data_IF_182109920441
#
_entry.id   IF_182109920441
#
_cell.length_a   1.000
_cell.length_b   1.000
_cell.length_c   1.000
_cell.angle_alpha   90.00
_cell.angle_beta   90.00
_cell.angle_gamma   90.00
#
_symmetry.space_group_name_H-M   'P 1'
#
loop_
_entity.id
_entity.type
_entity.pdbx_description
1 polymer ?
#
# COMPACT_ATOMS: atom_id res chain seq x y z
N UNK A 1 -1.21 17.33 -15.44
CA UNK A 1 -0.79 16.50 -14.62
C UNK A 1 0.37 16.63 -14.21
N UNK A 2 0.71 15.93 -12.63
CA UNK A 2 1.55 16.83 -12.26
C UNK A 2 2.99 15.33 -12.29
N UNK A 3 3.94 15.46 -12.80
CA UNK A 3 5.08 14.25 -12.34
C UNK A 3 6.62 15.03 -11.96
N UNK A 4 7.17 13.90 -11.30
CA UNK A 4 8.54 14.12 -10.95
C UNK A 4 9.24 13.21 -11.52
N UNK A 5 10.38 13.46 -12.56
CA UNK A 5 11.59 12.85 -12.92
C UNK A 5 12.22 11.71 -11.84
N UNK A 6 12.76 10.81 -11.63
CA UNK A 6 13.50 9.85 -10.68
C UNK A 6 15.14 10.27 -11.25
N UNK A 7 15.88 9.83 -10.15
CA UNK A 7 17.27 10.11 -10.77
C UNK A 7 17.55 8.60 -12.01
N UNK A 8 17.22 7.62 -12.20
CA UNK A 8 16.84 6.83 -13.18
C UNK A 8 16.01 6.98 -14.16
N UNK A 9 15.38 8.00 -14.47
CA UNK A 9 14.94 8.90 -16.02
C UNK A 9 13.41 8.64 -15.34
N UNK A 10 12.31 7.73 -14.77
CA UNK A 10 11.31 7.33 -14.38
C UNK A 10 10.32 8.53 -14.32
N UNK A 11 9.28 8.99 -14.86
CA UNK A 11 8.38 9.97 -14.69
C UNK A 11 7.67 9.18 -13.58
N UNK A 12 7.39 9.38 -12.75
CA UNK A 12 6.33 9.45 -11.41
C UNK A 12 5.20 10.27 -11.31
N UNK A 13 4.27 10.08 -11.81
CA UNK A 13 2.54 10.66 -11.45
C UNK A 13 2.40 10.91 -9.76
N UNK A 14 2.12 12.08 -9.61
CA UNK A 14 1.33 12.28 -8.63
C UNK A 14 0.01 13.42 -8.15
N UNK A 15 -0.96 13.07 -7.47
CA UNK A 15 -1.85 14.02 -6.87
C UNK A 15 -1.59 14.39 -5.58
N UNK A 16 -1.97 16.13 -5.83
CA UNK A 16 -0.92 17.10 -4.48
C UNK A 16 -2.04 17.75 -4.09
N UNK A 17 -3.34 17.69 -3.29
CA UNK A 17 -4.24 18.43 -2.87
C UNK A 17 -4.05 19.14 -1.78
N UNK A 18 -4.62 20.56 -1.76
CA UNK A 18 -4.91 21.34 -0.17
C UNK A 18 -3.77 21.60 -0.27
N UNK A 19 -3.79 22.46 1.05
CA UNK A 19 -2.33 23.83 1.21
C UNK A 19 -1.30 23.60 1.28
N UNK A 20 -0.44 24.18 0.52
CA UNK A 20 1.17 23.48 0.88
C UNK A 20 1.63 23.82 2.06
N UNK A 21 1.12 24.85 2.71
CA UNK A 21 1.60 25.07 4.67
C UNK A 21 0.57 24.04 5.26
N UNK A 22 -0.56 23.31 4.94
CA UNK A 22 -0.98 22.25 5.22
C UNK A 22 -0.12 21.02 5.87
N UNK A 23 -0.29 19.88 7.00
CA UNK A 23 0.54 19.26 7.32
C UNK A 23 0.23 18.20 6.49
N UNK A 24 1.20 17.33 5.63
CA UNK A 24 0.93 16.09 4.83
C UNK A 24 0.82 15.36 4.78
N UNK A 25 0.01 15.01 4.54
CA UNK A 25 -0.16 12.57 4.53
C UNK A 25 0.07 12.00 2.72
N UNK A 26 0.93 11.36 3.00
CA UNK A 26 1.04 11.15 1.91
C UNK A 26 1.10 9.07 1.76
N UNK A 27 -0.15 8.70 0.58
CA UNK A 27 -0.77 7.53 0.44
C UNK A 27 -0.14 6.85 -0.39
N UNK A 28 0.16 5.63 0.03
CA UNK A 28 1.04 4.29 -0.74
C UNK A 28 -0.03 3.42 -1.18
N UNK A 29 -0.44 3.17 -2.84
CA UNK A 29 -1.52 2.06 -2.99
C UNK A 29 -0.72 0.57 -3.16
N UNK A 30 -1.76 0.02 -2.87
CA UNK A 30 -1.22 -2.14 -2.67
C UNK A 30 -1.14 -2.05 -4.66
N UNK A 31 -0.97 -3.28 -4.77
CA UNK A 31 -0.90 -4.08 -5.98
C UNK A 31 -2.25 -3.96 -6.51
N UNK A 32 -2.32 -4.19 -7.73
CA UNK A 32 -2.21 -3.86 -8.53
C UNK A 32 -2.40 -2.21 -9.55
N UNK A 33 -2.62 -1.50 -7.92
CA UNK A 33 -3.71 -0.08 -8.04
C UNK A 33 -2.66 1.31 -8.52
N UNK A 34 -3.68 1.87 -8.05
CA UNK A 34 -3.15 3.21 -8.37
C UNK A 34 -3.09 4.12 -7.21
N UNK A 35 -3.05 5.50 -7.38
CA UNK A 35 -3.53 6.53 -6.38
C UNK A 35 -4.61 7.07 -6.32
N UNK A 36 -5.62 6.39 -7.71
CA UNK A 36 -7.03 6.41 -7.32
C UNK A 36 -7.65 5.88 -6.23
N UNK A 37 -6.29 5.09 -5.83
CA UNK A 37 -7.55 3.56 -4.62
C UNK A 37 -7.87 4.74 -3.31
N UNK A 38 -7.06 5.97 -3.50
CA UNK A 38 -7.21 6.82 -1.94
C UNK A 38 -8.04 7.81 -2.19
N UNK A 39 -8.63 7.84 -3.22
CA UNK A 39 -9.54 9.49 -3.80
C UNK A 39 -10.57 9.12 -2.33
N UNK A 40 -11.12 8.43 -1.83
CA UNK A 40 -12.27 8.46 -0.56
C UNK A 40 -11.50 9.39 0.76
N UNK A 41 -10.24 8.53 1.04
CA UNK A 41 -9.64 8.97 1.98
C UNK A 41 -8.96 10.46 1.89
N UNK A 42 -8.43 10.52 0.47
CA UNK A 42 -7.91 11.61 -0.01
C UNK A 42 -8.74 13.42 -0.01
N UNK A 43 -9.99 13.05 -0.15
CA UNK A 43 -11.17 13.43 -0.15
C UNK A 43 -11.83 13.95 1.25
N UNK A 44 -11.49 12.83 2.56
CA UNK A 44 -12.35 13.20 3.46
C UNK A 44 -11.01 13.70 4.40
N UNK A 45 -9.69 13.60 4.37
CA UNK A 45 -8.74 14.48 4.91
C UNK A 45 -8.74 15.56 4.57
N UNK A 46 -9.06 15.96 2.77
CA UNK A 46 -8.47 17.36 2.78
C UNK A 46 -9.92 17.85 3.20
N UNK A 47 -10.90 17.36 3.45
CA UNK A 47 -11.65 18.06 3.86
C UNK A 47 -12.05 18.30 6.10
N UNK A 48 -10.67 18.01 6.38
CA UNK A 48 -9.91 17.98 7.88
C UNK A 48 -9.32 19.10 7.86
N UNK A 49 -9.00 19.33 6.67
CA UNK A 49 -7.17 20.43 5.92
C UNK A 49 -6.47 20.32 6.13
N UNK A 50 -6.34 19.08 5.88
CA UNK A 50 -4.61 18.40 5.35
C UNK A 50 -4.22 18.71 4.01
N UNK A 51 -2.96 18.63 3.61
CA UNK A 51 -2.34 18.46 2.32
C UNK A 51 -2.58 16.81 2.24
N UNK A 52 -2.68 16.29 0.92
CA UNK A 52 -3.05 14.90 0.56
C UNK A 52 -2.11 14.42 -1.13
N UNK A 53 -1.38 13.79 -0.56
CA UNK A 53 -0.36 13.13 -1.50
C UNK A 53 -0.72 12.29 -2.16
N UNK A 54 -0.75 11.48 -2.72
CA UNK A 54 -0.51 10.06 -3.47
C UNK A 54 0.20 10.13 -5.04
N UNK A 55 0.86 8.99 -4.86
CA UNK A 55 1.19 8.71 -6.41
C UNK A 55 1.10 7.47 -7.11
N UNK A 56 1.12 7.09 -8.38
CA UNK A 56 1.10 6.06 -9.36
C UNK A 56 2.59 5.39 -8.98
N UNK A 57 2.89 3.61 -8.73
CA UNK A 57 3.99 3.54 -8.38
C UNK A 57 4.69 3.25 -10.49
N UNK A 58 6.06 2.83 -10.13
CA UNK A 58 6.43 2.44 -11.30
C UNK A 58 5.78 1.89 -12.11
N UNK A 59 5.79 1.45 -13.64
CA UNK A 59 4.87 0.48 -13.90
C UNK A 59 2.89 0.46 -13.62
N UNK A 60 2.67 1.37 -12.50
CA UNK A 60 1.23 1.28 -12.38
C UNK A 60 0.72 2.83 -12.99
N UNK A 61 -0.71 2.99 -13.23
CA UNK A 61 -1.21 3.74 -13.42
C UNK A 61 -0.92 4.52 -14.63
N UNK A 62 -0.34 6.30 -14.27
CA UNK A 62 -0.13 6.67 -15.09
C UNK A 62 1.49 7.64 -15.16
N UNK A 63 2.25 6.87 -14.12
CA UNK A 63 3.31 6.71 -14.11
C UNK A 63 4.15 5.92 -15.06
N UNK A 64 5.48 6.29 -15.27
CA UNK A 64 6.21 5.23 -17.24
C UNK A 64 6.09 4.10 -16.48
N UNK A 65 5.60 2.86 -17.75
CA UNK A 65 5.80 1.85 -17.96
C UNK A 65 7.35 1.20 -18.35
N UNK A 66 8.23 0.68 -17.00
CA UNK A 66 9.70 0.49 -17.19
C UNK A 66 9.41 -0.89 -17.47
N UNK A 67 10.79 -1.43 -17.52
CA UNK A 67 10.88 -2.93 -17.73
C UNK A 67 11.41 -3.74 -16.74
N UNK A 68 11.98 -2.63 -15.36
CA UNK A 68 12.96 -3.09 -14.80
C UNK A 68 12.85 -2.30 -13.44
N UNK A 69 13.26 -2.57 -12.15
CA UNK A 69 13.21 -2.11 -10.78
C UNK A 69 11.87 -2.05 -10.02
N UNK A 70 11.23 -3.28 -10.21
CA UNK A 70 9.84 -3.31 -10.00
C UNK A 70 10.23 -4.02 -8.33
N UNK A 71 10.69 -3.56 -7.36
CA UNK A 71 11.12 -4.12 -5.93
C UNK A 71 11.14 -2.45 -4.98
N UNK A 72 11.71 -3.12 -4.10
CA UNK A 72 10.69 -2.25 -2.85
C UNK A 72 11.91 -1.20 -2.53
N UNK A 73 13.18 -1.30 -3.40
CA UNK A 73 14.53 -0.15 -2.92
C UNK A 73 13.87 0.80 -4.04
N UNK A 74 13.59 0.62 -5.05
CA UNK A 74 13.24 1.37 -6.61
C UNK A 74 12.04 2.08 -5.98
N UNK A 75 10.83 1.30 -5.44
CA UNK A 75 9.40 1.90 -4.94
C UNK A 75 10.16 2.84 -4.01
N UNK A 76 10.96 2.68 -3.14
CA UNK A 76 11.41 3.39 -1.79
C UNK A 76 11.85 4.56 -2.25
N UNK A 77 12.62 4.87 -3.65
CA UNK A 77 13.30 5.48 -3.90
C UNK A 77 12.67 6.40 -4.91
N UNK A 78 11.55 6.14 -5.71
CA UNK A 78 10.64 6.63 -6.26
C UNK A 78 9.47 7.89 -5.47
N UNK A 79 8.95 7.14 -4.14
CA UNK A 79 9.03 7.58 -3.19
C UNK A 79 9.89 9.13 -2.64
N UNK A 80 11.02 8.77 -2.76
CA UNK A 80 11.65 9.58 -2.23
C UNK A 80 11.85 11.12 -3.15
N UNK A 81 11.65 10.57 -4.34
CA UNK A 81 11.77 11.93 -5.23
C UNK A 81 10.20 12.77 -5.38
N UNK A 82 9.19 11.92 -5.30
CA UNK A 82 8.04 13.02 -4.61
C UNK A 82 7.90 13.96 -3.58
N UNK A 83 8.55 12.83 -2.48
CA UNK A 83 8.84 13.48 -1.26
C UNK A 83 9.38 15.11 -1.22
N UNK A 84 10.97 15.05 -1.98
CA UNK A 84 11.59 15.75 -2.28
C UNK A 84 11.46 17.01 -2.90
N UNK A 85 10.92 16.39 -4.34
CA UNK A 85 10.41 17.34 -4.96
C UNK A 85 9.42 18.48 -4.79
N UNK A 86 8.56 17.94 -4.11
CA UNK A 86 7.70 18.49 -3.29
C UNK A 86 7.99 19.35 -1.81
N UNK A 87 9.23 19.20 -1.53
CA UNK A 87 9.39 19.84 -0.38
C UNK A 87 8.78 19.36 1.15
N UNK A 88 7.87 18.20 1.20
CA UNK A 88 7.32 17.45 2.27
C UNK A 88 7.93 17.06 3.59
N UNK A 89 7.86 17.53 4.53
CA UNK A 89 8.39 17.51 6.03
C UNK A 89 7.15 17.28 6.60
N UNK A 90 7.66 16.71 8.21
CA UNK A 90 6.70 16.09 8.93
C UNK A 90 5.55 15.31 8.29
N UNK A 91 5.60 14.75 7.33
CA UNK A 91 4.86 13.72 7.06
C UNK A 91 4.15 12.61 7.35
N UNK A 92 3.14 12.60 7.43
CA UNK A 92 2.43 10.82 7.91
C UNK A 92 2.08 10.29 6.77
N UNK A 93 2.95 8.80 6.30
CA UNK A 93 2.69 7.98 5.56
C UNK A 93 1.62 6.79 6.19
N UNK A 94 0.75 6.68 4.94
CA UNK A 94 0.14 5.77 5.02
C UNK A 94 -0.19 4.73 4.28
N UNK A 95 -0.03 3.57 4.07
CA UNK A 95 0.17 1.99 3.31
C UNK A 95 -0.45 1.23 3.50
N UNK A 96 -1.45 0.76 2.11
CA UNK A 96 -1.65 0.10 2.15
C UNK A 96 -1.33 -1.52 1.12
N UNK A 97 -1.34 -2.30 1.32
CA UNK A 97 -0.92 -3.71 1.27
C UNK A 97 0.42 -3.65 0.89
N UNK A 98 1.05 -3.65 -0.23
CA UNK A 98 2.43 -3.52 -0.89
C UNK A 98 2.62 -2.16 -0.63
N UNK A 99 1.82 -1.27 -0.35
CA UNK A 99 2.18 0.61 -0.07
C UNK A 99 2.53 0.16 1.51
N UNK A 100 2.40 -0.65 1.76
CA UNK A 100 3.08 -0.52 3.56
C UNK A 100 4.48 -1.28 3.67
N UNK A 101 4.46 -2.00 2.79
CA UNK A 101 6.09 -2.63 2.10
C UNK A 101 6.77 -1.55 1.46
N UNK A 102 6.34 -0.75 0.85
CA UNK A 102 7.06 0.23 0.39
C UNK A 102 6.97 1.85 1.77
N UNK A 103 6.06 1.78 2.29
CA UNK A 103 6.37 2.93 3.66
C UNK A 103 7.57 2.31 4.50
N UNK A 104 7.46 0.85 4.74
CA UNK A 104 8.38 0.58 5.95
C UNK A 104 10.05 1.01 5.11
N UNK A 105 10.64 0.71 4.27
CA UNK A 105 11.49 0.43 3.02
C UNK A 105 11.57 1.85 2.61
N UNK A 106 10.73 2.74 2.87
CA UNK A 106 10.83 4.49 2.48
C UNK A 106 11.72 5.16 3.78
N UNK A 107 10.54 5.01 4.82
CA UNK A 107 11.17 5.30 6.24
C UNK A 107 12.44 5.18 6.41
N UNK A 108 12.60 4.04 6.27
CA UNK A 108 14.48 3.07 6.62
C UNK A 108 15.51 3.88 5.85
N UNK A 109 15.17 3.93 4.52
CA UNK A 109 16.30 4.35 4.03
C UNK A 109 16.16 5.92 3.35
N UNK A 110 15.35 6.54 3.97
CA UNK A 110 15.22 7.78 3.32
C UNK A 110 14.54 9.06 4.31
N UNK A 111 13.46 8.48 4.79
CA UNK A 111 12.61 9.19 5.21
C UNK A 111 12.83 9.68 6.45
N UNK A 112 13.23 8.89 7.69
CA UNK A 112 13.89 9.10 8.89
C UNK A 112 15.40 9.63 8.89
N UNK A 113 16.17 9.19 8.08
CA UNK A 113 17.36 9.85 7.95
C UNK A 113 17.51 11.30 7.35
N UNK A 114 16.76 11.67 6.82
CA UNK A 114 16.55 13.42 6.47
C UNK A 114 15.53 13.95 7.32
N UNK A 115 15.03 13.55 7.79
CA UNK A 115 14.01 14.08 9.44
C UNK A 115 12.26 14.19 8.48
N UNK A 116 12.08 13.70 7.54
CA UNK A 116 10.49 14.33 6.85
C UNK A 116 9.57 13.29 7.26
N UNK A 117 9.48 12.40 8.00
CA UNK A 117 8.31 11.42 8.60
C UNK A 117 8.35 11.63 10.35
N UNK A 118 6.72 12.16 10.28
CA UNK A 118 6.31 12.39 11.88
C UNK A 118 5.94 10.87 11.97
N UNK A 119 4.69 10.08 11.44
CA UNK A 119 3.79 8.66 11.50
C UNK A 119 3.95 8.39 10.78
N UNK A 120 3.56 6.76 10.84
CA UNK A 120 3.61 5.72 9.76
C UNK A 120 2.01 4.96 10.22
N UNK A 121 1.31 4.73 9.13
CA UNK A 121 0.39 3.54 9.45
C UNK A 121 0.54 2.76 8.29
N UNK A 122 -0.07 1.15 8.44
CA UNK A 122 0.60 0.05 8.09
C UNK A 122 -0.47 -0.84 7.97
N UNK A 123 -1.89 -0.72 6.65
CA UNK A 123 -3.30 -1.23 6.57
C UNK A 123 -2.95 -2.23 5.66
N UNK A 124 -3.32 -3.23 6.24
CA UNK A 124 -3.42 -4.73 5.43
C UNK A 124 -1.99 -4.98 5.03
N UNK A 125 -0.57 -4.82 5.23
CA UNK A 125 0.39 -4.37 4.90
C UNK A 125 0.74 -5.81 4.77
N UNK A 126 1.96 -6.39 3.78
CA UNK A 126 2.71 -7.60 3.47
C UNK A 126 3.98 -7.61 4.68
N UNK A 127 4.68 -6.77 5.11
CA UNK A 127 5.87 -6.58 5.97
C UNK A 127 4.84 -7.73 7.24
N UNK A 128 5.68 -8.63 7.66
CA UNK A 128 7.54 -8.86 7.42
C UNK A 128 7.95 -9.81 6.00
N UNK A 129 7.14 -10.76 5.90
CA UNK A 129 7.57 -11.32 4.63
C UNK A 129 6.28 -11.94 4.25
N UNK A 130 5.57 -12.35 3.03
CA UNK A 130 4.35 -12.78 2.67
C UNK A 130 5.12 -14.65 2.82
N UNK A 131 6.23 -14.64 1.66
CA UNK A 131 6.07 -16.13 1.17
C UNK A 131 6.99 -16.94 2.45
N UNK A 132 6.57 -18.30 2.80
CA UNK A 132 7.11 -19.08 3.06
C UNK A 132 8.82 -19.96 2.92
N UNK A 133 9.41 -19.29 4.38
CA UNK A 133 10.90 -19.47 4.37
C UNK A 133 11.47 -20.17 5.71
N UNK A 134 12.68 -20.09 5.65
CA UNK A 134 12.94 -20.77 7.05
C UNK A 134 13.10 -19.54 8.53
N UNK A 135 12.47 -18.64 8.17
CA UNK A 135 12.61 -17.55 9.11
C UNK A 135 11.44 -16.60 8.99
N UNK A 136 10.19 -17.84 8.15
CA UNK A 136 8.77 -17.08 8.05
C UNK A 136 8.20 -18.59 7.88
N UNK A 137 7.99 -19.72 8.81
CA UNK A 137 8.17 -21.12 8.23
C UNK A 137 5.95 -21.00 8.40
N UNK A 138 5.58 -20.44 8.60
CA UNK A 138 3.76 -20.07 8.54
C UNK A 138 3.40 -19.20 7.18
N UNK A 139 4.49 -18.66 6.56
CA UNK A 139 4.21 -17.90 5.54
C UNK A 139 3.69 -18.49 4.17
N UNK A 140 2.82 -17.84 3.11
CA UNK A 140 2.25 -18.46 2.05
C UNK A 140 3.21 -18.99 1.45
N UNK A 141 3.04 -20.37 0.72
CA UNK A 141 4.08 -21.33 -0.07
C UNK A 141 4.02 -20.55 -1.57
N UNK A 142 5.21 -20.97 -1.94
CA UNK A 142 5.49 -19.89 -3.34
C UNK A 142 4.51 -20.20 -4.60
N UNK A 143 3.81 -21.54 -4.58
CA UNK A 143 2.92 -22.35 -5.66
C UNK A 143 1.70 -20.94 -5.56
N UNK A 144 1.26 -20.27 -4.29
CA UNK A 144 -0.02 -19.31 -4.38
C UNK A 144 0.70 -18.18 -5.17
N UNK A 145 1.77 -17.80 -5.14
CA UNK A 145 2.12 -16.49 -5.66
C UNK A 145 2.42 -17.21 -7.10
N UNK A 146 3.01 -18.03 -7.59
CA UNK A 146 3.20 -18.83 -8.94
C UNK A 146 2.10 -19.05 -9.56
N UNK A 147 1.10 -19.01 -8.69
CA UNK A 147 -0.33 -19.21 -9.30
C UNK A 147 -1.11 -18.09 -9.41
N UNK A 148 -0.81 -16.67 -9.16
CA UNK A 148 -1.01 -15.58 -9.25
C UNK A 148 -0.40 -14.93 -10.68
N UNK A 149 0.70 -15.10 -10.92
CA UNK A 149 1.77 -15.53 -11.74
C UNK A 149 1.16 -15.45 -13.09
N UNK A 150 0.87 -16.86 -12.68
CA UNK A 150 -0.10 -17.66 -13.69
C UNK A 150 -1.18 -16.84 -14.37
N UNK A 151 -2.36 -16.83 -13.58
CA UNK A 151 -3.32 -15.80 -13.81
C UNK A 151 -3.10 -14.42 -14.58
N UNK A 152 -2.01 -13.93 -13.83
CA UNK A 152 -1.95 -12.95 -14.91
C UNK A 152 -1.51 -13.25 -16.29
N UNK A 153 -0.79 -14.24 -16.91
CA UNK A 153 0.18 -14.47 -18.07
C UNK A 153 -1.34 -15.08 -18.72
N UNK A 154 -2.26 -15.73 -17.90
CA UNK A 154 -3.10 -16.46 -19.02
C UNK A 154 -4.65 -15.45 -19.49
N UNK A 155 -4.86 -14.25 -18.60
CA UNK A 155 -5.79 -13.36 -18.84
C UNK A 155 -5.97 -12.78 -17.49
N UNK A 156 -5.18 -11.46 -17.74
CA UNK A 156 -4.83 -10.01 -16.76
C UNK A 156 -5.94 -9.69 -15.99
N UNK A 157 -6.94 -9.59 -17.27
CA UNK A 157 -8.20 -8.83 -17.17
C UNK A 157 -9.50 -9.47 -16.25
N UNK A 158 -9.84 -10.85 -16.75
CA UNK A 158 -10.55 -11.99 -15.81
C UNK A 158 -9.88 -11.80 -14.46
N UNK A 159 -8.95 -11.88 -14.47
CA UNK A 159 -8.04 -12.30 -12.98
C UNK A 159 -8.48 -11.48 -12.10
N UNK A 160 -8.04 -9.84 -12.56
CA UNK A 160 -8.13 -8.75 -11.71
C UNK A 160 -9.69 -8.44 -11.71
N UNK A 161 -10.89 -8.90 -12.08
CA UNK A 161 -12.00 -8.91 -12.04
C UNK A 161 -12.68 -9.67 -11.01
N UNK A 162 -12.31 -11.54 -10.96
CA UNK A 162 -12.60 -12.43 -10.35
C UNK A 162 -11.29 -11.97 -8.76
N UNK A 163 -10.15 -11.65 -8.55
CA UNK A 163 -10.18 -11.01 -7.71
C UNK A 163 -10.57 -9.86 -6.83
N UNK A 164 -11.25 -9.02 -7.50
CA UNK A 164 -12.12 -8.03 -6.74
C UNK A 164 -13.01 -8.26 -6.63
N UNK A 165 -14.21 -8.87 -7.03
CA UNK A 165 -15.13 -9.37 -6.81
C UNK A 165 -15.37 -10.69 -5.65
N UNK A 166 -14.32 -11.47 -5.32
CA UNK A 166 -13.72 -12.35 -4.00
C UNK A 166 -12.57 -12.20 -2.80
N UNK A 167 -11.78 -12.43 -3.24
CA UNK A 167 -10.80 -12.17 -1.66
C UNK A 167 -10.57 -10.84 -1.06
N UNK A 168 -10.17 -9.74 -2.46
CA UNK A 168 -9.77 -8.23 -1.96
C UNK A 168 -10.74 -7.85 -0.91
N UNK A 169 -12.35 -7.73 -1.50
CA UNK A 169 -13.01 -6.81 -0.83
C UNK A 169 -13.96 -7.82 0.04
N UNK A 170 -13.75 -8.77 0.01
CA UNK A 170 -14.43 -10.48 1.07
C UNK A 170 -16.16 -10.38 0.59
N UNK A 171 -15.96 -9.84 -0.86
CA UNK A 171 -17.55 -9.99 -1.67
C UNK A 171 -17.66 -11.37 -1.84
N UNK A 172 -17.15 -12.48 -1.72
CA UNK A 172 -17.38 -13.64 -1.86
C UNK A 172 -17.99 -14.35 -0.14
N UNK A 173 -18.03 -13.33 0.82
CA UNK A 173 -18.47 -13.35 2.06
C UNK A 173 -19.88 -13.58 2.05
N UNK A 174 -21.02 -14.58 2.82
CA UNK A 174 -22.04 -14.04 2.84
C UNK A 174 -22.68 -12.86 3.10
N UNK A 175 -24.23 -12.25 2.98
CA UNK A 175 -24.60 -11.15 3.66
C UNK A 175 -23.87 -10.01 2.83
N UNK A 176 -22.86 -9.99 2.42
CA UNK A 176 -22.10 -8.76 2.16
C UNK A 176 -22.78 -7.84 1.61
N UNK A 177 -22.45 -7.20 0.72
CA UNK A 177 -23.38 -6.27 0.06
C UNK A 177 -21.92 -6.11 -1.18
N UNK A 178 -22.69 -6.64 -2.14
CA UNK A 178 -21.43 -6.63 -3.44
C UNK A 178 -21.36 -5.00 -4.15
N UNK A 179 -20.37 -4.68 -4.49
CA UNK A 179 -20.82 -3.51 -5.17
C UNK A 179 -19.74 -3.22 -6.53
N UNK A 180 -20.48 -3.42 -7.70
CA UNK A 180 -20.22 -3.68 -9.16
C UNK A 180 -19.37 -2.44 -9.64
N UNK A 181 -19.69 -1.07 -9.22
CA UNK A 181 -18.74 -0.13 -9.78
C UNK A 181 -17.55 -0.45 -8.55
N UNK A 182 -17.17 -0.52 -7.44
CA UNK A 182 -16.13 -0.94 -6.85
C UNK A 182 -15.18 -1.51 -7.67
N UNK A 183 -15.58 -3.07 -8.07
CA UNK A 183 -15.12 -4.16 -8.97
C UNK A 183 -14.67 -3.47 -9.68
N UNK A 184 -15.23 -3.00 -10.88
CA UNK A 184 -15.02 -1.93 -12.13
C UNK A 184 -13.73 -1.11 -11.87
N UNK A 185 -13.56 -0.53 -11.03
CA UNK A 185 -12.93 0.56 -10.29
C UNK A 185 -11.50 -0.02 -10.04
N UNK A 186 -11.93 -1.10 -9.34
CA UNK A 186 -10.39 -2.19 -9.23
C UNK A 186 -9.46 -2.73 -10.84
N UNK A 187 -10.41 -3.46 -11.36
CA UNK A 187 -10.47 -3.10 -12.64
C UNK A 187 -9.59 -2.43 -13.44
N UNK A 188 -9.66 -2.01 -13.52
CA UNK A 188 -9.53 -0.16 -14.14
C UNK A 188 -8.74 0.35 -13.77
N UNK A 189 -8.14 -0.03 -12.77
CA UNK A 189 -6.81 0.75 -12.06
C UNK A 189 -5.77 -0.56 -12.65
N UNK A 190 -6.15 -1.49 -12.17
CA UNK A 190 -5.25 -2.95 -12.64
C UNK A 190 -4.59 -2.61 -13.97
N UNK A 191 -5.66 -2.55 -14.79
CA UNK A 191 -5.45 -2.23 -16.59
C UNK A 191 -4.93 -1.28 -16.80
N UNK A 192 -4.72 0.16 -16.17
CA UNK A 192 -3.93 0.92 -16.41
C UNK A 192 -2.38 0.86 -16.49
N UNK A 193 -1.73 -0.13 -15.40
CA UNK A 193 -0.52 -0.52 -15.62
C UNK A 193 -0.31 -1.29 -16.66
N UNK A 194 1.33 -1.63 -16.30
CA UNK A 194 1.96 -2.24 -17.19
C UNK A 194 1.83 -3.69 -16.57
N UNK A 195 1.73 -4.68 -17.54
CA UNK A 195 1.58 -6.04 -17.42
C UNK A 195 2.91 -6.84 -16.67
N UNK A 196 3.66 -6.72 -16.93
CA UNK A 196 4.90 -6.60 -16.75
C UNK A 196 5.89 -6.46 -15.61
N UNK A 197 5.44 -5.36 -15.03
CA UNK A 197 5.31 -4.54 -13.85
C UNK A 197 4.57 -4.99 -12.55
N UNK A 198 3.39 -5.77 -13.04
CA UNK A 198 2.37 -6.19 -12.03
C UNK A 198 2.85 -7.83 -11.72
N UNK A 199 3.66 -7.95 -13.19
CA UNK A 199 3.53 -9.79 -12.42
C UNK A 199 5.36 -10.07 -12.06
N UNK A 200 6.18 -8.84 -12.12
CA UNK A 200 7.27 -8.83 -11.71
C UNK A 200 7.32 -8.24 -10.09
N UNK A 201 6.09 -7.30 -9.75
CA UNK A 201 6.23 -6.92 -8.33
C UNK A 201 5.18 -8.14 -7.66
N UNK A 202 4.66 -9.27 -7.68
CA UNK A 202 4.61 -9.93 -7.20
C UNK A 202 5.61 -10.30 -6.86
N UNK A 203 7.08 -10.75 -7.15
CA UNK A 203 7.72 -11.18 -6.35
C UNK A 203 8.19 -9.91 -5.31
N UNK A 204 8.28 -8.32 -5.59
CA UNK A 204 8.76 -7.40 -4.66
C UNK A 204 7.82 -7.54 -2.97
N UNK A 205 6.49 -7.82 -3.38
CA UNK A 205 5.40 -7.76 -2.45
C UNK A 205 5.69 -9.56 -1.52
N UNK A 206 6.15 -10.33 -2.39
CA UNK A 206 5.60 -11.38 -1.45
C UNK A 206 7.18 -12.31 -0.91
N UNK A 207 8.27 -11.88 -1.92
CA UNK A 207 9.49 -12.04 -1.56
C UNK A 207 10.42 -11.22 -0.98
N UNK A 208 10.06 -9.58 -0.71
CA UNK A 208 11.08 -9.27 0.20
C UNK A 208 10.83 -9.03 1.82
N UNK A 209 11.93 -9.88 2.53
CA UNK A 209 12.08 -9.78 3.51
C UNK A 209 11.90 -8.14 4.10
N UNK A 210 11.28 -7.41 4.99
CA UNK A 210 11.12 -6.20 5.87
C UNK A 210 11.15 -6.27 7.08
N UNK A 211 11.93 -7.58 7.46
CA UNK A 211 12.16 -7.63 9.39
C UNK A 211 12.27 -7.04 10.10
N UNK A 212 14.02 -6.18 9.14
CA UNK A 212 14.95 -5.13 9.31
C UNK A 212 14.95 -4.19 9.11
N UNK A 213 13.33 -3.64 8.30
CA UNK A 213 12.96 -2.43 8.12
C UNK A 213 11.83 -1.93 9.26
N UNK A 214 11.28 -3.12 9.73
CA UNK A 214 9.90 -2.84 10.69
C UNK A 214 10.99 -2.36 12.46
N UNK A 215 12.34 -3.26 12.27
CA UNK A 215 12.65 -3.06 13.48
C UNK A 215 13.42 -1.54 13.65
N UNK A 216 14.04 -0.96 12.26
CA UNK A 216 14.44 0.51 12.55
C UNK A 216 13.50 1.41 12.60
N UNK A 217 12.39 1.16 12.37
CA UNK A 217 11.31 2.39 12.06
C UNK A 217 11.26 3.38 13.87
N UNK A 218 11.30 4.23 13.71
CA UNK A 218 11.80 5.14 14.99
C UNK A 218 10.42 6.20 15.72
N UNK A 219 9.56 6.19 14.10
CA UNK A 219 8.51 7.18 14.30
C UNK A 219 7.15 6.18 14.91
N UNK A 220 6.08 6.63 15.67
CA UNK A 220 4.88 5.92 16.03
C UNK A 220 4.31 5.25 14.73
N UNK A 221 3.72 4.27 14.53
CA UNK A 221 3.51 3.56 13.72
C UNK A 221 1.77 2.82 14.41
N UNK A 222 0.76 3.43 13.56
CA UNK A 222 -0.33 2.35 13.30
C UNK A 222 -0.70 1.47 12.52
N UNK A 223 -0.58 -0.31 13.19
CA UNK A 223 -1.03 -1.26 12.57
C UNK A 223 -2.38 -1.47 12.52
N UNK A 224 -3.20 -1.57 11.45
CA UNK A 224 -4.44 -1.47 10.91
C UNK A 224 -4.91 -3.41 10.31
N UNK A 225 -5.45 -3.68 10.43
CA UNK A 225 -5.83 -4.91 9.70
C UNK A 225 -7.19 -5.84 10.30
N UNK A 226 -8.14 -6.23 9.37
CA UNK A 226 -8.85 -7.07 9.83
C UNK A 226 -8.16 -8.55 9.48
N UNK A 227 -9.20 -8.97 10.63
CA UNK A 227 -9.14 -10.70 10.39
C UNK A 227 -9.37 -11.71 9.95
N UNK A 228 -10.59 -11.14 8.83
CA UNK A 228 -10.58 -11.91 7.81
C UNK A 228 -10.21 -11.46 5.99
N UNK A 229 -9.06 -11.12 6.69
CA UNK A 229 -7.96 -10.41 5.88
C UNK A 229 -7.69 -11.72 4.58
N UNK A 230 -8.53 -12.00 3.40
CA UNK A 230 -7.93 -13.59 2.50
C UNK A 230 -6.56 -12.96 1.99
N UNK A 231 -6.32 -12.05 1.51
CA UNK A 231 -5.27 -11.54 0.60
C UNK A 231 -3.98 -11.41 1.66
N UNK A 232 -4.15 -11.01 2.84
CA UNK A 232 -2.77 -10.88 3.81
C UNK A 232 -3.10 -11.61 4.57
N UNK A 233 -2.73 -12.93 5.50
CA UNK A 233 -3.16 -13.47 6.97
C UNK A 233 -2.76 -11.98 7.96
N UNK A 234 -3.42 -11.73 8.57
CA UNK A 234 -3.14 -10.82 10.20
C UNK A 234 -2.20 -11.37 10.96
N UNK A 235 -2.50 -12.58 11.03
CA UNK A 235 -1.60 -13.51 12.06
C UNK A 235 -0.16 -13.51 11.70
N UNK A 236 0.19 -13.57 10.27
CA UNK A 236 1.57 -13.75 9.87
C UNK A 236 1.94 -12.28 9.16
N UNK A 237 1.17 -11.54 9.12
CA UNK A 237 1.39 -10.10 9.04
C UNK A 237 1.33 -8.84 10.45
N UNK A 238 0.29 -8.39 10.54
CA UNK A 238 -0.05 -7.40 11.67
C UNK A 238 0.45 -7.73 13.06
N UNK A 239 0.26 -9.14 13.36
CA UNK A 239 0.74 -9.77 14.58
C UNK A 239 2.08 -10.31 14.53
N UNK A 240 2.95 -9.88 13.75
CA UNK A 240 4.59 -10.14 13.63
C UNK A 240 4.80 -8.20 13.31
N UNK A 241 4.15 -7.82 12.61
CA UNK A 241 4.72 -6.50 12.52
C UNK A 241 4.87 -5.63 14.48
N UNK A 242 3.56 -6.08 14.79
CA UNK A 242 3.36 -4.86 16.51
C UNK A 242 5.00 -5.50 16.91
N UNK A 243 5.24 -6.89 17.18
CA UNK A 243 6.67 -7.65 17.41
C UNK A 243 7.87 -6.59 17.39
N UNK A 244 7.79 -6.41 16.11
CA UNK A 244 9.07 -6.18 15.45
C UNK A 244 9.12 -4.58 15.58
N UNK A 245 8.05 -3.83 15.39
CA UNK A 245 7.85 -2.11 16.00
C UNK A 245 8.44 -2.03 17.11
N UNK A 246 8.98 -0.79 17.08
CA UNK A 246 9.60 -0.14 18.37
C UNK A 246 8.28 0.55 19.23
N UNK A 247 7.64 1.82 18.34
CA UNK A 247 6.59 2.46 18.62
C UNK A 247 5.23 2.34 18.05
N UNK A 248 4.91 0.79 17.84
CA UNK A 248 3.72 0.21 17.22
C UNK A 248 2.55 0.41 17.79
N UNK A 249 1.40 0.81 17.42
CA UNK A 249 -0.24 0.57 18.20
C UNK A 249 -0.81 -0.47 16.85
N UNK A 250 -1.84 -1.18 17.51
CA UNK A 250 -2.55 -2.45 16.87
C UNK A 250 -3.79 -1.91 16.82
N UNK A 251 -4.12 -2.42 15.46
CA UNK A 251 -5.91 -1.97 15.85
C UNK A 251 -6.71 -3.46 14.82
N UNK A 252 -7.26 -4.63 15.43
CA UNK A 252 -7.47 -5.26 15.00
C UNK A 252 -9.24 -5.03 14.36
N UNK A 253 -9.59 -5.48 13.26
CA UNK A 253 -10.88 -5.07 12.89
C UNK A 253 -11.79 -6.53 12.42
N UNK A 254 -12.28 -6.82 13.52
CA UNK A 254 -13.66 -8.11 13.69
C UNK A 254 -14.18 -8.17 12.07
N UNK A 255 -14.14 -9.04 10.94
CA UNK A 255 -14.48 -9.59 9.73
C UNK A 255 -14.18 -8.77 8.91
N UNK A 256 -13.43 -7.96 8.84
CA UNK A 256 -13.09 -6.87 7.60
C UNK A 256 -11.96 -7.37 7.21
N UNK A 257 -12.50 -7.10 5.38
CA UNK A 257 -11.88 -7.93 4.36
C UNK A 257 -10.44 -6.85 4.06
N UNK A 258 -9.50 -7.29 3.28
CA UNK A 258 -8.24 -6.70 2.45
C UNK A 258 -8.72 -5.14 2.33
N UNK A 259 -9.95 -5.37 1.67
CA UNK A 259 -10.09 -3.90 0.99
C UNK A 259 -10.70 -3.60 1.66
N UNK A 260 -10.54 -2.96 3.38
CA UNK A 260 -11.69 -2.25 4.07
C UNK A 260 -11.45 -0.96 3.88
N UNK A 261 -10.37 -0.27 3.74
CA UNK A 261 -10.52 1.27 3.27
C UNK A 261 -11.32 1.62 2.64
N UNK A 262 -12.04 0.81 1.51
CA UNK A 262 -13.01 0.90 0.30
C UNK A 262 -14.83 0.70 0.79
N UNK A 263 -14.44 -0.16 1.81
CA UNK A 263 -15.95 -1.13 2.20
C UNK A 263 -16.15 -0.72 3.09
N UNK A 264 -15.26 -0.14 4.37
CA UNK A 264 -15.79 0.37 5.40
C UNK A 264 -14.67 1.77 6.18
N UNK A 265 -15.06 2.36 5.00
CA UNK A 265 -14.62 3.87 4.89
C UNK A 265 -14.63 4.73 6.25
N UNK A 266 -16.14 4.75 6.20
CA UNK A 266 -16.80 4.84 7.68
C UNK A 266 -16.04 5.02 9.07
N UNK A 267 -15.75 4.17 8.85
CA UNK A 267 -14.96 3.28 10.59
C UNK A 267 -13.81 3.54 10.26
N UNK A 268 -12.45 3.44 9.38
CA UNK A 268 -11.45 3.27 8.96
C UNK A 268 -11.09 4.76 9.13
N UNK A 269 -11.45 5.75 8.35
CA UNK A 269 -11.08 7.09 8.17
C UNK A 269 -10.63 7.97 9.35
N UNK A 270 -12.09 7.97 9.96
CA UNK A 270 -12.27 8.25 11.75
C UNK A 270 -11.02 8.00 12.43
N UNK A 271 -10.55 6.67 12.45
CA UNK A 271 -9.71 5.63 13.26
C UNK A 271 -7.89 6.39 13.21
N UNK A 272 -8.04 6.57 11.35
CA UNK A 272 -6.98 7.40 10.79
C UNK A 272 -6.77 8.80 11.81
N UNK A 273 -7.92 9.61 11.75
CA UNK A 273 -7.99 10.76 11.71
C UNK A 273 -7.15 10.57 13.69
N UNK A 274 -7.85 9.67 14.76
CA UNK A 274 -7.20 10.09 15.61
C UNK A 274 -5.90 9.69 16.43
N UNK A 275 -5.56 8.88 15.00
CA UNK A 275 -4.34 8.67 15.65
C UNK A 275 -3.08 9.87 14.96
N UNK A 276 -3.58 9.96 13.53
CA UNK A 276 -2.80 11.62 13.34
C UNK A 276 -3.03 12.71 14.09
N UNK A 277 -3.84 12.69 14.90
CA UNK A 277 -4.08 13.85 15.69
C UNK A 277 -3.73 13.62 17.45
N UNK A 278 -3.56 12.65 17.64
CA UNK A 278 -3.09 12.20 19.04
C UNK A 278 -1.08 12.11 19.30
#
# INVERSE_FOLDING_TARGET
>A
MSYVTTTDGVEIYYKDWGSKTARPIVFHHGWPLTADDWDGQMLYFLGKGYRVVASDRRGHGRSTQVGEGHDMDHYAADVSAVIEHLDLRDAIHIGHSTGGGQVARYIVQYGQPQGRVAKAVLVSSVPPLMVKSASHPNGIPMEFFDGIRAGLAANRAQFYVDFAAGAFYGFNRPDTKVSQGVIDNWWRQGMMGSAQAHYEGIKAFSETDQAEDLKRIEVPTLVMQGDDDQVVPYAEAALLQIKLLKYGTLKIYPGYPHGMLTTHGDVINPDLLAFIEA
#
